data_IF_277082210818
#
_entry.id   IF_277082210818
#
_cell.length_a   1.000
_cell.length_b   1.000
_cell.length_c   1.000
_cell.angle_alpha   90.00
_cell.angle_beta   90.00
_cell.angle_gamma   90.00
#
_symmetry.space_group_name_H-M   'P 1'
#
loop_
_entity.id
_entity.type
_entity.pdbx_description
1 polymer ?
#
# COMPACT_ATOMS: atom_id res chain seq x y z
N UNK A 1 4.48 -16.33 10.52
CA UNK A 1 4.06 -15.97 9.02
C UNK A 1 2.53 -15.83 8.79
N UNK A 2 2.11 -15.46 7.56
CA UNK A 2 0.87 -15.33 6.94
C UNK A 2 0.00 -16.46 6.39
N UNK A 3 0.44 -17.44 5.88
CA UNK A 3 0.37 -18.71 5.85
C UNK A 3 1.03 -19.71 6.23
N UNK A 4 0.91 -21.13 6.19
CA UNK A 4 1.30 -21.97 6.61
C UNK A 4 2.73 -22.36 5.27
N UNK A 5 3.52 -22.34 6.02
CA UNK A 5 5.33 -22.03 5.27
C UNK A 5 6.57 -22.71 5.82
N UNK A 6 7.42 -23.50 5.29
CA UNK A 6 8.64 -24.22 5.68
C UNK A 6 9.64 -23.15 4.90
N UNK A 7 10.30 -22.06 6.38
CA UNK A 7 12.09 -21.48 5.50
C UNK A 7 12.88 -22.81 5.77
N UNK A 8 13.88 -22.15 5.04
CA UNK A 8 15.04 -23.22 5.93
C UNK A 8 16.34 -21.46 6.33
N UNK A 9 16.77 -22.08 7.30
CA UNK A 9 17.89 -21.20 7.88
C UNK A 9 19.30 -21.52 7.38
N UNK A 10 19.88 -21.00 6.96
CA UNK A 10 21.49 -20.84 6.69
C UNK A 10 22.24 -19.98 7.47
N UNK A 11 23.26 -20.52 8.07
CA UNK A 11 24.57 -19.21 8.60
C UNK A 11 24.88 -18.96 7.44
N UNK A 12 25.56 -17.23 7.95
CA UNK A 12 26.07 -16.76 6.56
C UNK A 12 27.37 -17.28 6.60
N UNK A 13 28.44 -17.81 7.28
CA UNK A 13 29.34 -18.71 7.05
C UNK A 13 29.02 -19.82 6.23
N UNK A 14 28.13 -20.68 6.19
CA UNK A 14 27.95 -21.98 5.26
C UNK A 14 27.38 -21.08 3.91
N UNK A 15 26.39 -20.08 4.26
CA UNK A 15 26.11 -19.70 2.69
C UNK A 15 27.32 -19.08 1.74
N UNK A 16 28.36 -18.07 2.90
CA UNK A 16 29.60 -18.27 2.35
C UNK A 16 30.16 -19.50 1.26
N UNK A 17 30.25 -20.38 2.03
CA UNK A 17 31.27 -21.24 1.23
C UNK A 17 30.43 -21.92 0.37
N UNK A 18 28.51 -22.20 0.61
CA UNK A 18 28.04 -22.58 -0.28
C UNK A 18 28.43 -21.72 -1.80
N UNK A 19 28.40 -20.31 -2.12
CA UNK A 19 28.94 -19.60 -2.78
C UNK A 19 29.96 -19.49 -3.21
N UNK A 20 30.72 -19.80 -2.59
CA UNK A 20 32.28 -20.05 -3.67
C UNK A 20 32.53 -21.85 -4.10
N UNK A 21 31.16 -22.69 -3.46
CA UNK A 21 31.55 -24.04 -3.85
C UNK A 21 30.34 -23.83 -5.64
N UNK A 22 29.49 -22.83 -4.99
CA UNK A 22 28.25 -23.13 -6.40
C UNK A 22 28.63 -21.66 -7.05
N UNK A 23 29.30 -20.98 -8.10
CA UNK A 23 29.40 -20.09 -8.43
C UNK A 23 28.07 -19.13 -8.84
N UNK A 24 27.69 -20.06 -9.22
CA UNK A 24 26.03 -19.31 -10.44
C UNK A 24 25.30 -19.32 -9.38
N UNK A 25 25.31 -19.66 -8.35
CA UNK A 25 24.17 -19.61 -6.69
C UNK A 25 24.44 -17.81 -6.13
N UNK A 26 25.82 -17.49 -6.45
CA UNK A 26 26.14 -16.34 -6.01
C UNK A 26 25.35 -15.10 -6.83
N UNK A 27 25.30 -15.72 -8.47
CA UNK A 27 25.03 -14.44 -9.74
C UNK A 27 23.42 -14.64 -9.51
N UNK A 28 22.66 -15.69 -9.18
CA UNK A 28 21.70 -15.75 -8.72
C UNK A 28 20.73 -15.15 -7.74
N UNK A 29 21.82 -15.18 -6.85
CA UNK A 29 21.57 -14.15 -5.72
C UNK A 29 21.84 -12.87 -5.52
N UNK A 30 22.70 -12.26 -6.27
CA UNK A 30 22.86 -11.01 -6.70
C UNK A 30 21.44 -10.58 -7.55
N UNK A 31 21.12 -11.49 -8.55
CA UNK A 31 19.68 -11.00 -9.82
C UNK A 31 19.07 -10.79 -8.78
N UNK A 32 18.57 -11.88 -7.80
CA UNK A 32 17.57 -11.59 -6.90
C UNK A 32 17.59 -10.63 -6.31
N UNK A 33 18.83 -10.18 -5.72
CA UNK A 33 18.86 -9.02 -4.99
C UNK A 33 18.46 -7.31 -5.15
N UNK A 34 19.01 -7.87 -6.72
CA UNK A 34 18.69 -6.83 -7.86
C UNK A 34 17.49 -6.46 -8.49
N UNK A 35 16.67 -7.73 -8.24
CA UNK A 35 15.27 -7.28 -9.01
C UNK A 35 14.80 -6.88 -7.54
N UNK A 36 14.26 -7.23 -6.36
CA UNK A 36 13.85 -6.83 -5.23
C UNK A 36 14.11 -5.13 -4.90
N UNK A 37 15.33 -4.83 -5.00
CA UNK A 37 15.79 -3.32 -5.23
C UNK A 37 15.04 -2.13 -6.45
N UNK A 38 14.88 -3.16 -7.94
CA UNK A 38 14.50 -2.16 -8.72
C UNK A 38 13.10 -2.08 -8.19
N UNK A 39 12.33 -3.83 -7.95
CA UNK A 39 11.08 -3.84 -7.47
C UNK A 39 10.77 -2.54 -6.27
N UNK A 40 11.27 -2.67 -5.30
CA UNK A 40 11.33 -1.63 -4.24
C UNK A 40 11.72 0.33 -4.81
N UNK A 41 12.23 0.10 -5.56
CA UNK A 41 12.29 1.14 -6.26
C UNK A 41 11.44 2.17 -7.46
N UNK A 42 10.81 0.93 -7.80
CA UNK A 42 9.52 1.50 -8.89
C UNK A 42 8.23 1.67 -8.05
N UNK A 43 7.94 0.92 -6.55
CA UNK A 43 7.23 1.26 -5.76
C UNK A 43 7.35 2.64 -5.24
N UNK A 44 8.67 2.61 -4.72
CA UNK A 44 8.67 3.95 -4.41
C UNK A 44 8.70 5.48 -5.12
N UNK A 45 9.02 4.84 -6.46
CA UNK A 45 8.42 5.96 -7.31
C UNK A 45 7.24 6.12 -7.68
N UNK A 46 6.21 4.60 -8.27
CA UNK A 46 4.70 4.61 -8.15
C UNK A 46 4.09 5.49 -7.16
N UNK A 47 4.58 5.56 -5.45
CA UNK A 47 4.56 6.31 -4.62
C UNK A 47 4.62 7.68 -4.78
N UNK A 48 5.75 7.92 -5.08
CA UNK A 48 6.66 9.77 -5.74
C UNK A 48 5.72 10.29 -6.05
N UNK A 49 5.35 9.57 -7.05
CA UNK A 49 4.48 10.19 -8.98
C UNK A 49 2.79 9.81 -8.03
N UNK A 50 2.11 9.46 -7.39
CA UNK A 50 1.17 9.64 -6.80
C UNK A 50 0.41 11.00 -5.97
N UNK A 51 -0.37 11.81 -6.24
CA UNK A 51 -0.58 12.65 -5.95
C UNK A 51 -1.21 12.67 -4.56
N UNK A 52 -1.26 13.63 -3.19
CA UNK A 52 -1.95 12.83 -2.21
C UNK A 52 -3.22 12.40 -2.21
N UNK A 53 -4.12 13.11 -2.94
CA UNK A 53 -5.50 12.18 -3.20
C UNK A 53 -5.32 11.37 -4.06
N UNK A 54 -4.89 10.77 -4.42
CA UNK A 54 -4.62 9.53 -5.27
C UNK A 54 -4.70 8.27 -4.25
N UNK A 55 -3.45 9.05 -3.69
CA UNK A 55 -2.61 7.87 -2.78
C UNK A 55 -3.75 7.34 -1.37
N UNK A 56 -4.58 8.62 -0.72
CA UNK A 56 -5.64 8.95 -0.13
C UNK A 56 -7.05 7.83 -0.77
N UNK A 57 -7.35 8.34 -2.17
CA UNK A 57 -8.16 7.53 -2.50
C UNK A 57 -8.23 5.83 -2.76
N UNK A 58 -6.99 5.48 -3.44
CA UNK A 58 -6.46 3.99 -3.48
C UNK A 58 -6.57 3.57 -1.98
N UNK A 59 -6.09 4.29 -1.03
CA UNK A 59 -5.99 3.69 0.37
C UNK A 59 -7.19 2.93 0.97
N UNK A 60 -8.31 4.20 0.54
CA UNK A 60 -9.62 3.98 1.22
C UNK A 60 -10.41 3.23 -0.02
N UNK A 61 -10.06 2.53 -1.23
CA UNK A 61 -11.00 1.56 -1.67
C UNK A 61 -9.99 0.13 -1.27
N UNK A 62 -8.94 0.17 -0.89
CA UNK A 62 -8.29 -1.20 -0.24
C UNK A 62 -8.87 -1.68 0.89
N UNK A 63 -9.17 -0.69 1.44
CA UNK A 63 -10.13 -0.72 2.99
C UNK A 63 -11.30 -1.46 2.61
N UNK A 64 -11.97 -0.40 1.67
CA UNK A 64 -13.64 -0.65 1.24
C UNK A 64 -13.90 -2.67 0.69
N UNK A 65 -12.81 -2.41 -0.18
CA UNK A 65 -12.34 -3.76 -0.50
C UNK A 65 -11.96 -5.08 0.47
N UNK A 66 -11.64 -4.84 1.65
CA UNK A 66 -11.23 -5.68 2.82
C UNK A 66 -12.44 -5.66 3.50
N UNK A 67 -13.39 -4.73 4.10
CA UNK A 67 -14.37 -4.83 4.57
C UNK A 67 -15.78 -5.54 3.77
N UNK A 68 -16.14 -5.12 2.38
CA UNK A 68 -17.10 -5.67 1.71
C UNK A 68 -17.15 -7.39 1.78
N UNK A 69 -15.89 -8.05 2.37
CA UNK A 69 -15.17 -9.27 2.18
C UNK A 69 -15.68 -9.78 3.79
N UNK A 70 -16.01 -9.10 4.33
CA UNK A 70 -16.30 -9.23 6.25
C UNK A 70 -17.66 -8.99 6.21
N UNK A 71 -18.01 -7.63 5.61
CA UNK A 71 -19.29 -7.64 6.46
C UNK A 71 -20.79 -7.42 5.10
N UNK A 72 -20.06 -7.69 3.73
CA UNK A 72 -21.04 -7.27 2.17
C UNK A 72 -21.02 -5.98 2.18
N UNK A 73 -20.82 -4.79 2.96
CA UNK A 73 -20.86 -3.03 2.97
C UNK A 73 -19.10 -3.09 2.46
N UNK A 74 -19.10 -2.33 1.26
CA UNK A 74 -17.96 -1.94 1.03
C UNK A 74 -17.94 -0.33 0.80
N UNK A 75 -18.83 -0.07 0.91
CA UNK A 75 -19.42 1.61 0.84
C UNK A 75 -19.28 2.47 2.10
N UNK A 76 -19.21 1.38 3.82
CA UNK A 76 -18.63 2.24 4.64
C UNK A 76 -16.84 1.58 4.88
N UNK A 77 -16.49 2.64 5.35
CA UNK A 77 -14.97 2.21 5.72
C UNK A 77 -14.42 3.15 7.32
N UNK A 78 -14.38 1.94 8.52
CA UNK A 78 -13.79 2.68 9.07
C UNK A 78 -12.47 2.42 9.54
N UNK A 79 -12.06 3.62 10.04
CA UNK A 79 -10.45 4.06 10.05
C UNK A 79 -10.02 3.78 11.52
N UNK A 80 -9.39 2.24 11.88
CA UNK A 80 -9.10 1.96 12.87
C UNK A 80 -7.92 2.82 13.86
N UNK A 81 -7.35 3.81 12.81
CA UNK A 81 -6.28 4.33 13.04
C UNK A 81 -6.68 6.18 12.86
N UNK A 82 -5.41 6.88 13.62
CA UNK A 82 -5.70 8.76 13.58
C UNK A 82 -5.60 9.04 12.13
N UNK A 83 -5.68 10.59 11.47
CA UNK A 83 -4.76 11.03 10.66
C UNK A 83 -3.48 10.72 10.16
N UNK A 84 -2.81 10.84 11.93
CA UNK A 84 -1.18 10.90 11.83
C UNK A 84 -0.85 9.26 11.20
N UNK A 85 -1.23 8.79 11.57
CA UNK A 85 -0.89 6.64 11.30
C UNK A 85 -0.93 6.96 9.94
N UNK A 86 -2.19 7.67 9.57
CA UNK A 86 -2.51 7.57 7.96
C UNK A 86 -1.57 8.31 7.20
N UNK A 87 -0.80 9.25 7.72
CA UNK A 87 0.33 9.84 7.15
C UNK A 87 1.31 9.07 7.00
N UNK A 88 2.00 8.76 7.98
CA UNK A 88 3.04 8.30 8.22
C UNK A 88 3.01 6.52 7.21
N UNK A 89 1.41 6.06 7.01
CA UNK A 89 1.45 4.88 6.55
C UNK A 89 1.82 5.26 4.76
N UNK A 90 1.07 6.08 3.98
CA UNK A 90 1.57 7.15 2.57
C UNK A 90 2.42 7.54 2.38
N UNK A 91 3.51 7.73 3.33
CA UNK A 91 4.58 8.86 3.45
C UNK A 91 3.92 10.51 3.04
N UNK A 92 2.89 10.62 3.71
CA UNK A 92 2.22 12.46 3.52
C UNK A 92 2.64 12.82 5.29
N UNK A 93 2.24 14.01 5.07
CA UNK A 93 1.78 14.61 6.30
C UNK A 93 0.15 14.61 7.38
N UNK A 94 0.36 15.01 7.87
CA UNK A 94 -1.24 15.21 8.41
C UNK A 94 -1.85 16.13 8.05
N UNK A 95 -1.12 16.96 7.71
CA UNK A 95 -2.27 18.29 7.68
C UNK A 95 -2.65 17.89 5.54
N UNK A 96 -1.33 17.59 4.89
CA UNK A 96 -1.95 16.61 3.55
C UNK A 96 -3.17 16.07 3.83
N UNK A 97 -3.07 14.82 4.49
CA UNK A 97 -3.96 14.05 4.69
C UNK A 97 -5.11 14.45 4.79
N UNK A 98 -5.79 15.24 6.45
CA UNK A 98 -6.55 16.38 6.69
C UNK A 98 -6.86 17.05 5.17
N UNK A 99 -6.49 18.25 4.32
CA UNK A 99 -6.60 18.71 3.46
C UNK A 99 -7.17 17.70 2.44
N UNK A 100 -7.24 16.91 2.06
CA UNK A 100 -7.08 15.43 1.22
C UNK A 100 -8.53 15.12 1.43
N UNK A 101 -9.05 14.81 2.71
CA UNK A 101 -10.09 14.15 3.33
C UNK A 101 -10.89 15.34 2.63
N UNK A 102 -10.72 16.79 3.22
CA UNK A 102 -11.56 18.10 2.85
C UNK A 102 -11.82 17.84 1.48
N UNK A 103 -10.90 17.76 0.63
CA UNK A 103 -11.01 17.62 -0.90
C UNK A 103 -11.95 16.78 -1.52
N UNK A 104 -11.66 15.16 -1.54
CA UNK A 104 -12.44 14.44 -1.96
C UNK A 104 -13.69 14.80 -1.05
N UNK A 105 -14.28 15.03 0.00
CA UNK A 105 -15.55 15.58 0.38
C UNK A 105 -16.12 16.39 -0.26
N UNK A 106 -15.59 17.17 -0.55
CA UNK A 106 -15.94 18.99 -1.43
C UNK A 106 -16.11 18.32 -2.85
N UNK A 107 -15.42 17.49 -3.42
CA UNK A 107 -15.44 16.67 -4.60
C UNK A 107 -17.03 15.55 -4.57
N UNK A 108 -17.62 16.12 -3.38
CA UNK A 108 -18.79 14.60 -3.12
C UNK A 108 -18.47 13.52 -2.99
N UNK A 109 -16.80 13.08 -3.68
CA UNK A 109 -16.57 11.31 -3.22
C UNK A 109 -17.03 11.11 -2.47
N UNK A 110 -16.99 11.44 -1.20
CA UNK A 110 -16.87 10.84 -0.15
C UNK A 110 -17.62 11.51 1.27
N UNK A 111 -18.24 10.89 2.19
CA UNK A 111 -18.86 11.06 3.00
C UNK A 111 -17.70 10.89 4.95
N UNK A 112 -18.12 12.18 5.39
CA UNK A 112 -17.63 11.45 6.49
C UNK A 112 -17.94 12.09 8.12
N UNK A 113 -19.23 10.91 8.42
CA UNK A 113 -20.41 11.33 9.10
C UNK A 113 -19.52 11.47 10.36
N UNK A 114 -18.23 10.68 10.80
CA UNK A 114 -17.34 10.85 12.03
C UNK A 114 -16.03 10.40 11.73
N UNK A 115 -15.16 11.17 12.59
CA UNK A 115 -13.70 11.07 12.09
C UNK A 115 -12.92 9.89 12.19
N UNK A 116 -13.84 8.90 12.33
CA UNK A 116 -13.07 7.32 12.53
C UNK A 116 -13.72 6.80 10.86
N UNK A 117 -14.64 7.14 10.84
CA UNK A 117 -15.71 6.73 9.31
C UNK A 117 -15.82 7.30 8.03
N UNK A 118 -15.62 6.80 7.04
CA UNK A 118 -15.86 7.46 5.66
C UNK A 118 -17.09 6.37 5.16
N UNK A 119 -17.78 7.03 4.70
CA UNK A 119 -18.39 6.94 3.77
C UNK A 119 -17.84 7.09 2.05
N UNK A 120 -17.61 5.81 1.21
CA UNK A 120 -17.78 6.53 -0.12
C UNK A 120 -19.18 6.39 -1.21
N UNK A 121 -19.17 7.90 -1.84
CA UNK A 121 -20.56 7.98 -2.32
C UNK A 121 -20.28 7.63 -3.67
N UNK A 122 -18.74 7.82 -3.82
CA UNK A 122 -18.73 7.68 -5.35
C UNK A 122 -17.70 6.70 -6.02
N UNK A 123 -17.89 5.66 -5.62
CA UNK A 123 -16.35 4.33 -6.11
C UNK A 123 -15.80 4.70 -7.31
N UNK A 124 -16.74 4.86 -8.58
CA UNK A 124 -15.65 4.85 -9.80
C UNK A 124 -15.06 6.05 -10.01
N UNK A 125 -15.54 7.28 -9.58
CA UNK A 125 -14.68 8.85 -9.48
C UNK A 125 -13.86 8.28 -8.64
N UNK A 126 -13.72 7.84 -7.30
CA UNK A 126 -12.45 7.42 -6.44
C UNK A 126 -11.28 6.30 -7.47
N UNK A 127 -11.90 5.55 -8.28
CA UNK A 127 -11.29 4.56 -8.55
C UNK A 127 -10.44 5.39 -9.75
N UNK A 128 -10.94 6.00 -10.36
CA UNK A 128 -10.33 7.15 -11.81
C UNK A 128 -9.44 8.25 -10.80
N UNK A 129 -9.31 8.44 -9.80
CA UNK A 129 -8.66 9.46 -9.05
C UNK A 129 -7.29 8.81 -8.53
N UNK A 130 -7.80 7.25 -7.77
CA UNK A 130 -6.66 6.23 -7.72
C UNK A 130 -5.83 6.13 -8.83
N UNK A 131 -6.37 6.16 -10.14
CA UNK A 131 -5.40 6.00 -11.05
C UNK A 131 -5.85 4.58 -11.43
N UNK A 132 -6.78 4.13 -11.78
CA UNK A 132 -6.81 2.72 -13.13
C UNK A 132 -5.91 2.93 -14.13
N UNK A 133 -4.53 2.52 -13.85
CA UNK A 133 -4.12 2.89 -14.88
C UNK A 133 -2.19 2.41 -14.55
N UNK A 134 -2.33 1.40 -13.37
CA UNK A 134 -1.04 0.71 -13.27
C UNK A 134 -1.41 -0.71 -12.55
N UNK A 135 -1.91 -1.65 -13.68
CA UNK A 135 -1.97 -2.64 -13.59
C UNK A 135 -1.32 -3.14 -15.18
#
# INVERSE_FOLDING_TARGET
AIADSRVCRVALPQMKALRSRFPHLERKLLQRACQELDAAQDAALALARLQPAEKLADFLLRLAAREAKLSGDGLRVSLPMGRGDIADHLGLTMETVSRTFTKLRQQGLIALPHLNVVEILDEDGLRTLAGEGLI
#
